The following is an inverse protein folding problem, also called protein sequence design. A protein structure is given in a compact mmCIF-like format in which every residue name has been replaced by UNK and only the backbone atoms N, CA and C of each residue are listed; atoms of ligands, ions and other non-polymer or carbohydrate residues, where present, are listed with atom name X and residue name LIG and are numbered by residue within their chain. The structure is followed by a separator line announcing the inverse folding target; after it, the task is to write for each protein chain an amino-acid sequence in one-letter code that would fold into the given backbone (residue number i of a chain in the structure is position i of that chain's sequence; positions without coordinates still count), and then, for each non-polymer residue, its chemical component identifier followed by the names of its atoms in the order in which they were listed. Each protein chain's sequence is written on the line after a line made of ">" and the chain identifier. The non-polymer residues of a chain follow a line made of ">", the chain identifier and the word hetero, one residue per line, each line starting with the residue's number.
data_IF_488251927224
#
_entry.id   IF_488251927224
#
_cell.length_a   1.000
_cell.length_b   1.000
_cell.length_c   1.000
_cell.angle_alpha   90.00
_cell.angle_beta   90.00
_cell.angle_gamma   90.00
#
_symmetry.space_group_name_H-M   'P 1'
#
loop_
_entity.id
_entity.type
_entity.pdbx_description
1 polymer ?
#
# COMPACT_ATOMS: atom_id res chain seq x y z
N UNK A 1 4.29 -7.04 4.04
CA UNK A 1 3.04 -7.15 4.63
C UNK A 1 2.67 -7.49 6.04
N UNK A 2 1.78 -6.59 6.80
CA UNK A 2 1.68 -6.91 8.05
C UNK A 2 -0.21 -7.50 8.42
N UNK A 3 -0.14 -7.73 9.55
CA UNK A 3 -1.36 -8.42 9.78
C UNK A 3 -2.08 -6.96 10.47
N UNK A 4 -3.20 -7.38 11.18
CA UNK A 4 -4.09 -5.91 11.73
C UNK A 4 -3.06 -5.37 13.24
N UNK A 5 -2.35 -5.97 13.89
CA UNK A 5 -1.82 -5.78 14.86
C UNK A 5 -0.02 -4.99 14.32
N UNK A 6 -0.10 -5.20 13.48
CA UNK A 6 1.66 -4.87 13.20
C UNK A 6 2.97 -5.80 12.72
N UNK A 7 2.32 -7.13 13.13
CA UNK A 7 2.96 -8.40 13.01
C UNK A 7 3.66 -8.89 11.31
N UNK A 8 4.89 -8.95 11.25
CA UNK A 8 5.36 -8.93 9.54
C UNK A 8 4.42 -10.70 9.23
N UNK A 9 3.74 -10.48 8.55
CA UNK A 9 3.32 -11.41 7.29
C UNK A 9 3.99 -12.38 6.48
N UNK A 10 4.77 -11.10 5.67
CA UNK A 10 5.24 -11.31 4.72
C UNK A 10 6.79 -10.54 4.01
N UNK A 11 7.68 -10.46 4.43
CA UNK A 11 8.55 -9.43 4.05
C UNK A 11 9.51 -10.48 3.16
N UNK A 12 9.57 -10.06 2.24
CA UNK A 12 10.55 -10.85 0.80
C UNK A 12 11.05 -10.27 -0.23
N UNK A 13 12.22 -10.26 -0.43
CA UNK A 13 12.52 -9.84 -1.85
C UNK A 13 12.08 -10.70 -2.83
N UNK A 14 11.81 -10.32 -4.28
CA UNK A 14 11.84 -10.94 -5.53
C UNK A 14 12.42 -11.23 -6.71
N UNK A 15 13.27 -12.19 -7.12
CA UNK A 15 14.16 -12.29 -8.38
C UNK A 15 13.51 -11.76 -9.42
N UNK A 16 14.10 -10.61 -10.32
CA UNK A 16 13.46 -10.02 -11.09
C UNK A 16 13.33 -10.80 -12.25
N UNK A 17 12.14 -10.58 -13.44
CA UNK A 17 12.37 -11.62 -14.06
C UNK A 17 12.86 -10.78 -15.58
N UNK A 18 13.60 -9.80 -15.48
CA UNK A 18 14.28 -9.14 -17.00
C UNK A 18 15.32 -8.45 -16.38
N UNK A 19 16.34 -8.15 -16.92
CA UNK A 19 17.28 -7.74 -16.18
C UNK A 19 17.48 -6.03 -15.73
N UNK A 20 18.14 -6.02 -14.46
CA UNK A 20 17.58 -4.52 -13.84
C UNK A 20 18.52 -3.65 -14.53
N UNK A 21 18.42 -2.21 -15.01
CA UNK A 21 19.65 -1.41 -15.63
C UNK A 21 19.86 -0.75 -14.41
N UNK A 22 18.87 -0.45 -13.42
CA UNK A 22 19.33 0.47 -12.44
C UNK A 22 18.73 0.03 -10.84
N UNK A 23 19.37 -0.41 -9.65
CA UNK A 23 18.60 -1.07 -8.45
C UNK A 23 18.55 0.40 -7.48
N UNK A 24 19.29 1.83 -7.85
CA UNK A 24 18.94 2.70 -6.80
C UNK A 24 19.13 2.13 -5.30
N UNK A 25 20.38 1.07 -5.31
CA UNK A 25 20.81 0.81 -4.00
C UNK A 25 21.13 1.77 -2.95
N UNK A 26 21.69 3.30 -3.09
CA UNK A 26 20.98 4.24 -2.40
C UNK A 26 20.58 4.52 -1.32
N UNK A 27 19.23 4.19 -1.84
CA UNK A 27 17.65 4.50 -1.94
C UNK A 27 17.17 3.21 -1.23
N UNK A 28 17.43 1.69 -1.91
CA UNK A 28 16.67 0.87 -1.79
C UNK A 28 17.23 0.24 -0.93
N UNK A 29 18.83 -0.20 -0.50
CA UNK A 29 19.13 -0.68 -0.19
C UNK A 29 19.71 -2.21 -1.13
N UNK A 30 19.27 -2.32 -2.65
CA UNK A 30 18.75 -3.64 -3.22
C UNK A 30 20.23 -4.02 -3.65
N UNK A 31 20.49 -5.38 -3.54
CA UNK A 31 21.98 -6.00 -3.64
C UNK A 31 21.51 -6.93 -5.12
N UNK A 32 21.95 -7.00 -6.39
CA UNK A 32 21.93 -7.80 -7.40
C UNK A 32 21.75 -9.63 -6.96
N UNK A 33 22.90 -9.38 -5.66
CA UNK A 33 23.13 -11.14 -5.46
C UNK A 33 21.78 -11.65 -4.89
N UNK A 34 21.50 -10.60 -3.34
CA UNK A 34 20.69 -10.78 -2.94
C UNK A 34 18.94 -11.28 -3.71
N UNK A 35 18.81 -10.14 -4.78
CA UNK A 35 17.85 -10.16 -5.81
C UNK A 35 17.61 -11.50 -6.49
N UNK A 36 19.21 -12.17 -6.61
CA UNK A 36 19.31 -13.33 -7.78
C UNK A 36 18.70 -14.61 -6.89
N UNK A 37 19.48 -14.63 -5.67
CA UNK A 37 19.24 -15.75 -5.01
C UNK A 37 17.54 -15.62 -3.83
N UNK A 38 16.53 -14.81 -4.67
CA UNK A 38 15.45 -14.72 -3.74
C UNK A 38 14.11 -15.52 -4.41
N UNK A 39 13.43 -15.83 -3.60
CA UNK A 39 12.47 -16.37 -4.27
C UNK A 39 11.11 -15.80 -5.83
N UNK A 40 11.11 -16.65 -6.57
CA UNK A 40 10.56 -16.40 -8.21
C UNK A 40 9.74 -15.26 -7.96
N UNK A 41 8.96 -14.57 -8.64
CA UNK A 41 7.85 -13.23 -8.84
C UNK A 41 6.48 -14.77 -8.81
N UNK A 42 6.68 -15.73 -9.42
CA UNK A 42 5.17 -16.53 -9.61
C UNK A 42 5.28 -16.62 -8.37
N UNK A 43 6.43 -17.72 -6.99
CA UNK A 43 5.88 -17.87 -5.75
C UNK A 43 5.70 -17.01 -4.84
N UNK A 44 6.34 -15.50 -5.10
CA UNK A 44 5.65 -14.34 -4.08
C UNK A 44 4.45 -14.08 -4.49
N UNK A 45 3.68 -14.33 -5.60
CA UNK A 45 2.82 -13.91 -6.08
C UNK A 45 1.24 -14.63 -6.01
N UNK A 46 1.84 -15.99 -6.04
CA UNK A 46 0.48 -16.99 -5.17
C UNK A 46 0.89 -16.37 -3.48
N UNK A 47 2.07 -16.45 -3.07
CA UNK A 47 1.80 -16.66 -1.43
C UNK A 47 1.20 -14.90 -1.15
N UNK A 48 1.30 -13.77 -2.11
CA UNK A 48 0.18 -12.96 -1.49
C UNK A 48 -1.14 -13.08 -1.85
N UNK A 49 -1.21 -13.84 -3.09
CA UNK A 49 -2.61 -13.53 -3.58
C UNK A 49 -3.47 -14.79 -2.34
N UNK A 50 -2.57 -15.58 -1.99
CA UNK A 50 -3.08 -16.58 -0.95
C UNK A 50 -3.37 -15.53 0.58
N UNK A 51 -2.89 -14.97 0.75
CA UNK A 51 -2.45 -13.94 2.24
C UNK A 51 -3.56 -12.99 1.87
N UNK A 52 -4.20 -12.19 0.53
CA UNK A 52 -4.72 -11.50 0.44
C UNK A 52 -6.79 -12.09 0.27
N UNK A 53 -6.57 -13.26 -0.01
CA UNK A 53 -7.70 -14.01 -0.97
C UNK A 53 -8.77 -13.78 0.51
N UNK A 54 -10.23 -13.52 0.35
CA UNK A 54 -11.17 -12.98 1.53
C UNK A 54 -10.63 -12.33 2.72
N UNK A 55 -10.18 -11.17 2.34
CA UNK A 55 -9.65 -10.57 3.67
C UNK A 55 -9.81 -9.11 3.31
N UNK A 56 -9.89 -7.94 3.92
CA UNK A 56 -9.81 -6.65 3.90
C UNK A 56 -8.24 -6.40 3.71
N UNK A 57 -7.89 -5.45 2.76
CA UNK A 57 -6.45 -4.90 2.97
C UNK A 57 -6.23 -3.55 2.65
N UNK A 58 -5.75 -3.10 3.68
CA UNK A 58 -5.12 -1.60 4.03
C UNK A 58 -3.78 -1.41 3.92
N UNK A 59 -4.16 -0.07 2.90
CA UNK A 59 -2.48 0.47 2.58
C UNK A 59 -2.54 1.67 1.67
N UNK A 60 -1.49 1.85 0.86
CA UNK A 60 -1.24 3.36 0.45
C UNK A 60 -1.35 2.76 -1.25
N UNK A 61 -1.60 3.69 -1.98
CA UNK A 61 -1.95 3.81 -3.41
C UNK A 61 -1.87 1.87 -4.04
N UNK A 62 -2.82 1.19 -3.42
CA UNK A 62 -2.91 -0.29 -3.26
C UNK A 62 -3.33 -0.64 -4.97
N UNK A 63 -3.35 0.49 -5.80
CA UNK A 63 -3.46 -0.14 -7.43
C UNK A 63 -2.19 -0.43 -7.77
N UNK A 64 -1.03 0.43 -7.62
CA UNK A 64 0.48 0.38 -7.81
C UNK A 64 0.85 -1.16 -7.29
N UNK A 65 0.47 -1.74 -5.90
CA UNK A 65 0.86 -2.90 -5.67
C UNK A 65 0.37 -3.94 -6.46
N UNK A 66 -0.94 -3.94 -6.34
CA UNK A 66 -1.91 -4.98 -7.04
C UNK A 66 -1.72 -4.91 -8.61
N UNK A 67 -1.22 -4.21 -9.47
CA UNK A 67 -0.65 -3.87 -10.82
C UNK A 67 0.41 -4.72 -11.03
N UNK A 68 1.34 -4.67 -10.04
CA UNK A 68 3.04 -4.65 -10.40
C UNK A 68 2.56 -6.22 -10.11
N UNK A 69 1.86 -7.11 -8.89
CA UNK A 69 1.72 -8.16 -8.67
C UNK A 69 0.57 -9.16 -9.94
N UNK A 70 -0.16 -8.01 -10.70
CA UNK A 70 -0.94 -8.95 -11.72
C UNK A 70 -2.42 -9.59 -11.25
N UNK A 71 -2.33 -8.69 -9.99
CA UNK A 71 -3.68 -9.43 -8.52
C UNK A 71 -4.80 -8.26 -8.88
N UNK A 72 -5.94 -8.74 -8.16
CA UNK A 72 -7.13 -8.31 -8.60
C UNK A 72 -7.75 -7.99 -7.08
N UNK A 73 -9.11 -7.25 -6.79
CA UNK A 73 -9.15 -7.29 -5.46
C UNK A 73 -10.29 -6.70 -5.24
N UNK A 74 -11.86 -6.55 -4.68
CA UNK A 74 -12.68 -5.98 -4.38
C UNK A 74 -12.54 -4.90 -4.03
N UNK A 75 -12.97 -3.89 -4.87
CA UNK A 75 -13.01 -2.47 -4.57
C UNK A 75 -13.17 -2.10 -2.97
N UNK A 76 -14.44 -2.75 -2.17
CA UNK A 76 -15.50 -2.74 -1.25
C UNK A 76 -14.37 -2.99 0.21
N UNK A 77 -13.18 -3.96 -0.56
CA UNK A 77 -12.25 -4.62 0.64
C UNK A 77 -11.18 -4.18 0.61
N UNK A 78 -11.13 -2.79 -0.19
CA UNK A 78 -9.65 -1.85 0.24
C UNK A 78 -10.07 -0.74 1.15
N UNK A 79 -8.91 -0.57 2.37
CA UNK A 79 -8.78 0.36 2.89
C UNK A 79 -7.62 1.29 2.08
N UNK A 80 -7.53 1.81 0.79
CA UNK A 80 -6.65 2.52 0.73
C UNK A 80 -6.49 4.14 1.37
N UNK A 81 -5.59 4.13 2.13
CA UNK A 81 -5.57 5.51 2.73
C UNK A 81 -5.09 6.72 1.86
N UNK A 82 -4.44 6.85 0.56
CA UNK A 82 -4.08 7.55 -0.14
C UNK A 82 -5.29 7.91 -0.85
N UNK A 83 -6.43 7.28 -1.21
CA UNK A 83 -8.03 7.64 -1.77
C UNK A 83 -9.31 8.68 -0.95
N UNK A 84 -8.49 8.54 0.71
CA UNK A 84 -9.90 8.63 1.50
C UNK A 84 -9.88 10.28 1.88
N UNK A 85 -10.71 10.71 1.08
CA UNK A 85 -11.13 12.21 1.10
C UNK A 85 -11.09 12.77 2.11
N UNK A 86 -11.72 12.07 3.69
CA UNK A 86 -11.38 12.92 4.61
C UNK A 86 -10.21 13.78 4.86
N UNK A 87 -8.97 12.68 4.63
CA UNK A 87 -7.57 13.14 4.94
C UNK A 87 -6.54 14.30 3.95
N UNK A 88 -7.61 14.26 2.50
CA UNK A 88 -7.15 15.33 1.60
C UNK A 88 -8.00 16.69 2.27
N UNK A 89 -9.07 16.73 2.66
CA UNK A 89 -10.19 17.72 3.66
C UNK A 89 -9.15 18.21 3.93
N UNK A 90 -8.91 17.59 5.73
CA UNK A 90 -8.52 18.26 6.96
C UNK A 90 -7.06 18.40 6.22
N UNK A 91 -6.22 18.34 5.35
CA UNK A 91 -5.07 19.26 4.91
C UNK A 91 -5.40 19.96 4.16
N UNK A 92 -6.25 20.50 2.99
CA UNK A 92 -7.05 21.59 2.68
C UNK A 92 -6.52 21.28 0.67
N UNK A 93 -5.96 20.17 0.53
CA UNK A 93 -5.55 19.83 -0.77
C UNK A 93 -7.29 19.22 -1.53
N UNK A 94 -6.47 19.45 -2.77
CA UNK A 94 -7.57 19.08 -3.88
C UNK A 94 -8.30 17.62 -4.23
N UNK A 95 -9.47 17.31 -4.16
CA UNK A 95 -9.86 15.76 -4.10
C UNK A 95 -8.91 15.12 -5.76
N UNK A 96 -8.44 15.86 -6.55
CA UNK A 96 -7.60 15.27 -7.50
C UNK A 96 -6.29 14.97 -7.23
N UNK A 97 -5.69 15.53 -6.28
CA UNK A 97 -4.34 15.32 -5.67
C UNK A 97 -3.87 14.14 -4.88
N UNK A 98 -3.33 13.10 -5.23
CA UNK A 98 -2.79 12.17 -4.31
C UNK A 98 -1.57 12.93 -3.15
N UNK A 99 -1.52 13.35 -2.11
CA UNK A 99 -0.82 13.02 -1.17
C UNK A 99 0.14 12.50 -0.71
N UNK A 100 1.38 12.40 -1.11
CA UNK A 100 2.40 11.48 -0.15
C UNK A 100 2.00 10.68 1.03
N UNK A 101 2.29 9.49 1.71
CA UNK A 101 2.38 8.92 2.48
C UNK A 101 3.15 9.67 3.70
N UNK A 102 4.52 9.97 3.04
CA UNK A 102 5.21 10.83 3.99
C UNK A 102 4.44 11.81 4.95
N UNK A 103 4.04 12.49 3.98
CA UNK A 103 2.82 13.91 4.18
C UNK A 103 1.86 13.51 5.02
N UNK A 104 1.32 12.87 4.85
CA UNK A 104 0.10 12.17 5.53
C UNK A 104 0.38 11.94 6.88
N UNK A 105 1.42 11.01 7.23
CA UNK A 105 2.09 10.57 8.36
C UNK A 105 2.44 11.71 9.12
N UNK A 106 3.28 12.83 8.55
CA UNK A 106 4.05 13.85 9.32
C UNK A 106 2.76 14.84 9.45
N UNK A 107 1.92 14.99 8.67
CA UNK A 107 1.11 15.75 8.88
C UNK A 107 -0.31 15.78 10.16
N UNK A 108 -0.93 14.51 9.84
CA UNK A 108 -1.68 13.37 10.54
C UNK A 108 -1.50 12.95 12.00
N UNK A 109 -0.35 12.54 11.62
CA UNK A 109 0.20 11.63 13.08
C UNK A 109 1.89 12.60 13.85
N UNK A 110 2.12 13.86 13.16
CA UNK A 110 3.14 13.98 13.94
C UNK A 110 4.75 12.75 14.04
N UNK A 111 4.13 12.51 12.71
CA UNK A 111 6.12 11.33 12.76
C UNK A 111 6.56 11.28 11.53
N UNK A 112 7.81 11.32 11.70
CA UNK A 112 8.58 10.75 10.23
C UNK A 112 9.14 9.99 9.94
N UNK A 113 8.69 9.32 8.37
CA UNK A 113 9.38 7.60 8.03
C UNK A 113 10.14 8.04 6.77
N UNK A 114 10.91 6.68 6.84
CA UNK A 114 11.52 6.68 5.43
C UNK A 114 13.03 8.05 5.79
N UNK A 115 13.34 7.86 6.68
CA UNK A 115 14.65 8.67 7.13
C UNK A 115 15.79 8.40 6.89
N UNK A 116 15.45 7.28 6.45
CA UNK A 116 17.02 6.12 6.12
C UNK A 116 17.06 5.54 5.10
N UNK A 117 16.30 5.66 4.11
CA UNK A 117 16.03 4.44 2.38
C UNK A 117 14.54 4.22 2.92
N UNK A 118 13.82 3.15 2.12
CA UNK A 118 12.88 2.64 2.04
C UNK A 118 12.23 1.71 2.63
N UNK A 119 12.20 1.67 3.66
CA UNK A 119 11.28 0.40 4.45
C UNK A 119 10.03 0.03 4.21
N UNK A 120 9.70 -1.20 3.76
CA UNK A 120 8.64 -1.59 2.63
C UNK A 120 7.47 -1.82 4.17
N UNK A 121 8.46 -2.35 5.49
CA UNK A 121 7.38 -2.95 6.58
C UNK A 121 6.83 -1.46 7.45
N UNK A 122 7.95 -0.36 7.12
CA UNK A 122 7.83 1.02 7.92
C UNK A 122 6.55 1.73 7.49
N UNK A 123 6.16 1.45 5.73
CA UNK A 123 5.38 1.88 5.27
C UNK A 123 3.87 1.34 5.31
N UNK A 124 4.62 -0.14 5.71
CA UNK A 124 2.95 -0.69 6.03
C UNK A 124 2.62 -0.82 6.74
N UNK A 125 3.13 -0.40 8.21
CA UNK A 125 2.78 0.13 9.60
C UNK A 125 1.73 1.48 9.49
N UNK A 126 2.82 2.27 8.67
CA UNK A 126 2.21 3.62 8.71
C UNK A 126 0.89 3.94 8.07
N UNK A 127 0.65 2.85 7.17
CA UNK A 127 -0.47 2.90 6.29
C UNK A 127 -1.39 2.28 7.51
N UNK A 128 -1.19 1.26 8.07
CA UNK A 128 -2.34 0.82 9.03
C UNK A 128 -2.45 1.48 10.25
N UNK A 129 -1.73 2.55 10.91
CA UNK A 129 -1.82 3.12 11.44
C UNK A 129 -2.52 4.49 11.00
N UNK A 130 -2.60 5.21 9.79
CA UNK A 130 -3.47 6.23 9.29
C UNK A 130 -4.88 5.20 9.44
N UNK A 131 -5.27 4.22 8.80
CA UNK A 131 -6.84 3.66 9.37
C UNK A 131 -7.00 3.47 10.04
N UNK A 132 -6.33 2.98 11.17
CA UNK A 132 -6.64 2.82 12.47
C UNK A 132 -7.23 4.10 13.22
N UNK A 133 -6.18 5.28 13.13
CA UNK A 133 -7.15 6.31 13.11
C UNK A 133 -8.09 7.20 13.15
N UNK A 134 -8.64 5.91 11.75
CA UNK A 134 -9.81 6.98 10.89
C UNK A 134 -10.72 5.42 10.56
N UNK A 135 -10.67 4.20 11.67
CA UNK A 135 -10.91 3.46 11.15
C UNK A 135 -12.38 3.38 11.39
N UNK A 136 -13.43 3.55 12.49
CA UNK A 136 -14.45 3.92 12.94
C UNK A 136 -15.19 5.09 11.77
N UNK A 137 -14.65 6.50 11.71
CA UNK A 137 -15.37 7.10 10.26
C UNK A 137 -15.43 6.39 9.26
N UNK A 138 -14.35 5.19 8.60
CA UNK A 138 -14.45 4.92 7.38
C UNK A 138 -15.47 3.53 7.04
N UNK A 139 -15.37 2.75 8.32
CA UNK A 139 -16.51 1.67 8.31
C UNK A 139 -17.95 2.22 8.92
N UNK A 140 -18.26 3.18 9.29
CA UNK A 140 -19.39 4.24 9.54
C UNK A 140 -19.84 4.34 7.91
N UNK A 141 -18.53 5.09 7.37
CA UNK A 141 -19.50 5.61 5.82
C UNK A 141 -19.85 4.34 4.80
N UNK A 142 -18.80 3.14 4.59
CA UNK A 142 -19.08 2.05 4.58
C UNK A 142 -20.74 1.37 4.72
N UNK A 143 -20.96 1.60 6.11
CA UNK A 143 -22.29 0.65 6.65
C UNK A 143 -23.37 1.68 5.95
N UNK A 144 -23.24 3.03 5.76
CA UNK A 144 -24.35 3.87 5.30
C UNK A 144 -24.38 3.83 3.86
N UNK A 145 -23.36 2.58 3.14
CA UNK A 145 -23.74 2.24 1.79
C UNK A 145 -22.96 3.45 0.84
N UNK A 146 -22.54 4.52 1.46
CA UNK A 146 -21.56 5.59 0.82
C UNK A 146 -20.02 5.43 0.63
N UNK A 147 -19.48 5.82 0.26
CA UNK A 147 -17.90 5.84 -0.58
C UNK A 147 -17.02 6.97 -0.07
N UNK A 148 -15.89 6.59 1.04
CA UNK A 148 -15.15 7.49 1.45
C UNK A 148 -13.92 7.99 0.35
N UNK A 149 -13.84 7.28 -0.62
CA UNK A 149 -12.78 7.25 -1.41
C UNK A 149 -12.58 8.15 -2.68
N UNK A 150 -11.65 8.78 -3.13
CA UNK A 150 -11.54 9.13 -4.33
C UNK A 150 -11.76 8.18 -5.15
N UNK A 151 -12.05 7.97 -6.66
CA UNK A 151 -11.32 6.98 -7.46
C UNK A 151 -9.87 6.72 -7.96
N UNK A 152 -9.45 5.41 -8.03
CA UNK A 152 -8.16 5.35 -8.38
C UNK A 152 -8.19 5.70 -9.74
N UNK A 153 -6.82 5.92 -9.96
CA UNK A 153 -6.44 6.41 -11.52
C UNK A 153 -6.85 5.59 -12.62
N UNK A 154 -7.69 5.31 -13.79
CA UNK A 154 -8.34 4.55 -14.95
C UNK A 154 -7.01 4.16 -15.57
N UNK A 155 -6.46 3.74 -15.27
CA UNK A 155 -4.48 3.12 -15.91
C UNK A 155 -5.26 1.97 -15.22
N UNK A 156 -5.55 1.35 -13.72
CA UNK A 156 -5.42 0.69 -12.91
C UNK A 156 -6.90 0.26 -12.74
N UNK A 157 -7.98 0.18 -13.43
CA UNK A 157 -9.66 -0.11 -13.33
C UNK A 157 -9.34 -1.55 -12.84
N UNK A 158 -8.36 -2.55 -13.68
CA UNK A 158 -8.60 -3.68 -13.64
C UNK A 158 -7.77 -4.38 -12.48
N UNK A 159 -7.32 -3.51 -11.75
CA UNK A 159 -6.92 -4.14 -10.19
C UNK A 159 -8.06 -4.18 -9.52
N UNK A 160 -8.81 -3.54 -9.41
CA UNK A 160 -10.59 -3.31 -9.07
C UNK A 160 -11.74 -4.44 -9.37
N UNK A 161 -12.09 -5.27 -8.45
CA UNK A 161 -13.58 -5.97 -8.97
C UNK A 161 -14.43 -5.84 -7.91
#
# INVERSE_FOLDING_TARGET
>A
MVDYRGNILLDTFVRPTQPVSDYRTPETGLQPLTLALAPTFIDVQRQVAALIKDKVIIGYSLWQFLSVLGLAHPAIDTRDVALFMPFRRSLGSKPSVTLPLVTLINRLMGRHIGLHGEFPVEHARAALDLFRSCEHTWEEIIETGAWPCALPPTAYANCFT
#
